data_IF_701551339187
#
_entry.id   IF_701551339187
#
_cell.length_a   1.000
_cell.length_b   1.000
_cell.length_c   1.000
_cell.angle_alpha   90.00
_cell.angle_beta   90.00
_cell.angle_gamma   90.00
#
_symmetry.space_group_name_H-M   'P 1'
#
loop_
_entity.id
_entity.type
_entity.pdbx_description
1 polymer ?
#
# COMPACT_ATOMS: atom_id res chain seq x y z
N UNK A 1 -13.08 12.45 -15.10
CA UNK A 1 -11.57 12.79 -15.60
C UNK A 1 -10.83 11.20 -16.50
N UNK A 2 -10.03 12.08 -17.21
CA UNK A 2 -9.25 11.23 -17.69
C UNK A 2 -8.66 9.59 -16.69
N UNK A 3 -8.30 8.31 -16.95
CA UNK A 3 -7.88 7.29 -16.88
C UNK A 3 -6.31 8.16 -16.47
N UNK A 4 -5.52 7.60 -15.65
CA UNK A 4 -4.46 7.35 -15.59
C UNK A 4 -3.53 6.44 -16.87
N UNK A 5 -3.04 6.91 -17.78
CA UNK A 5 -2.49 5.80 -18.93
C UNK A 5 -1.76 4.87 -18.35
N UNK A 6 -1.98 2.79 -19.38
CA UNK A 6 -1.30 2.05 -18.50
C UNK A 6 0.14 1.87 -17.98
N UNK A 7 0.79 3.25 -19.47
CA UNK A 7 1.92 3.16 -19.39
C UNK A 7 2.49 4.07 -17.46
N UNK A 8 1.68 5.18 -17.08
CA UNK A 8 2.05 5.73 -16.19
C UNK A 8 2.25 4.65 -14.67
N UNK A 9 0.74 3.58 -14.92
CA UNK A 9 0.32 2.97 -14.01
C UNK A 9 1.80 2.23 -13.60
N UNK A 10 1.84 1.68 -15.07
CA UNK A 10 3.38 0.93 -14.95
C UNK A 10 4.50 1.56 -14.68
N UNK A 11 5.03 2.71 -14.75
CA UNK A 11 6.21 3.27 -14.40
C UNK A 11 5.75 3.16 -12.42
N UNK A 12 4.48 3.91 -12.06
CA UNK A 12 5.00 4.32 -11.00
C UNK A 12 4.67 2.57 -10.08
N UNK A 13 4.04 1.72 -10.53
CA UNK A 13 4.94 0.14 -9.70
C UNK A 13 5.70 -0.25 -9.90
N UNK A 14 6.55 -0.26 -11.01
CA UNK A 14 7.76 -0.35 -10.91
C UNK A 14 8.35 0.47 -10.20
N UNK A 15 8.52 1.47 -10.06
CA UNK A 15 9.66 2.83 -9.66
C UNK A 15 9.14 2.79 -7.91
N UNK A 16 7.84 1.68 -7.29
CA UNK A 16 8.02 1.85 -6.13
C UNK A 16 8.54 0.69 -5.39
N UNK A 17 9.42 1.48 -4.41
CA UNK A 17 10.29 0.09 -3.43
C UNK A 17 10.16 0.56 -2.37
N UNK A 18 9.65 -0.60 -1.44
CA UNK A 18 9.75 -0.30 0.32
C UNK A 18 11.53 -0.83 0.69
N UNK A 19 11.50 0.34 0.93
CA UNK A 19 13.08 0.89 1.63
C UNK A 19 12.77 0.21 3.13
N UNK A 20 11.82 0.13 4.04
CA UNK A 20 11.89 -0.75 5.06
C UNK A 20 10.64 -1.67 5.37
N UNK A 21 10.42 -3.11 5.04
CA UNK A 21 9.69 -3.14 5.42
C UNK A 21 9.13 -3.53 7.12
N UNK A 22 7.56 -4.06 7.71
CA UNK A 22 7.38 -4.00 8.45
C UNK A 22 7.56 -5.28 9.26
N UNK A 23 7.64 -4.95 10.20
CA UNK A 23 8.53 -6.48 10.84
C UNK A 23 6.57 -7.60 11.26
N UNK A 24 6.22 -6.92 11.55
CA UNK A 24 4.58 -7.81 11.47
C UNK A 24 3.70 -7.71 10.54
N UNK A 25 3.11 -8.69 9.94
CA UNK A 25 2.28 -8.99 8.70
C UNK A 25 1.41 -8.46 9.69
N UNK A 26 -0.11 -8.43 8.30
CA UNK A 26 -1.56 -8.51 8.67
C UNK A 26 -2.49 -9.64 9.20
N UNK A 27 -2.60 -9.04 10.51
CA UNK A 27 -3.64 -9.77 11.08
C UNK A 27 -4.59 -10.84 10.34
N UNK A 28 -5.04 -12.17 10.84
CA UNK A 28 -5.85 -12.88 10.24
C UNK A 28 -6.74 -12.86 10.53
N UNK A 29 -7.47 -12.43 11.89
CA UNK A 29 -8.65 -11.67 12.71
C UNK A 29 -8.84 -10.63 12.92
N UNK A 30 -8.44 -9.75 12.61
CA UNK A 30 -7.99 -8.45 13.21
C UNK A 30 -7.88 -7.07 12.17
N UNK A 31 -8.19 -5.81 12.25
CA UNK A 31 -8.34 -5.09 11.83
C UNK A 31 -6.47 -4.38 11.83
N UNK A 32 -5.65 -4.22 11.08
CA UNK A 32 -4.33 -4.06 10.72
C UNK A 32 -3.83 -2.75 10.25
N UNK A 33 -3.11 -1.70 11.13
CA UNK A 33 -2.79 -0.37 10.73
C UNK A 33 -0.99 0.10 10.65
N UNK A 34 -1.27 0.34 9.24
CA UNK A 34 0.53 0.25 8.93
C UNK A 34 1.14 2.20 8.82
N UNK A 35 1.40 2.62 9.83
CA UNK A 35 2.36 4.02 9.50
C UNK A 35 3.03 3.90 8.32
N UNK A 36 2.67 4.66 7.31
CA UNK A 36 3.51 4.72 6.23
C UNK A 36 4.42 6.44 6.41
N UNK A 37 5.36 6.01 5.91
CA UNK A 37 6.40 6.89 5.26
C UNK A 37 6.86 7.08 3.91
N UNK A 38 6.50 8.22 3.20
CA UNK A 38 6.75 7.47 1.60
C UNK A 38 7.68 8.60 1.03
N UNK A 39 8.60 8.66 0.51
CA UNK A 39 9.84 9.31 -0.31
C UNK A 39 9.45 9.69 -1.83
N UNK A 40 9.69 10.63 -1.93
CA UNK A 40 9.41 11.04 -3.43
C UNK A 40 10.08 12.61 -4.05
N UNK A 41 10.82 12.28 -4.95
CA UNK A 41 11.28 13.66 -5.57
C UNK A 41 10.21 14.51 -6.23
N UNK A 42 10.09 15.42 -5.99
CA UNK A 42 9.31 15.90 -7.10
C UNK A 42 9.64 16.78 -8.43
N UNK A 43 8.71 16.29 -9.36
CA UNK A 43 9.27 16.59 -10.73
C UNK A 43 10.00 17.82 -11.07
N UNK A 44 9.27 19.46 -10.50
CA UNK A 44 9.67 20.57 -10.85
C UNK A 44 10.59 20.96 -9.79
N UNK A 45 11.61 20.18 -9.10
CA UNK A 45 12.16 20.67 -7.68
C UNK A 45 13.31 19.72 -7.81
N UNK A 46 14.60 19.88 -8.18
CA UNK A 46 15.71 18.96 -8.40
C UNK A 46 16.40 19.37 -6.43
N UNK A 47 16.76 18.52 -6.23
CA UNK A 47 17.63 18.56 -4.67
C UNK A 47 16.58 18.48 -3.65
N UNK A 48 15.02 18.59 -3.57
CA UNK A 48 14.18 18.77 -2.59
C UNK A 48 13.50 17.04 -2.67
N UNK A 49 12.97 16.46 -1.50
CA UNK A 49 12.37 15.37 -0.84
C UNK A 49 11.35 15.59 -0.39
N UNK A 50 9.99 15.07 -1.13
CA UNK A 50 8.82 15.35 0.00
C UNK A 50 8.63 14.00 0.37
N UNK A 51 8.34 14.14 1.81
CA UNK A 51 8.10 13.13 3.05
C UNK A 51 6.02 13.11 3.08
N UNK A 52 5.73 12.18 2.70
CA UNK A 52 4.54 11.92 2.83
C UNK A 52 4.30 10.89 4.01
N UNK A 53 3.50 11.29 5.09
CA UNK A 53 3.55 10.50 5.91
C UNK A 53 1.95 10.40 6.31
N UNK A 54 1.15 8.85 6.93
CA UNK A 54 -0.04 8.52 7.85
C UNK A 54 0.11 7.24 7.83
N UNK A 55 -1.81 6.47 7.87
CA UNK A 55 -1.68 5.18 8.16
C UNK A 55 -2.37 4.31 6.88
N UNK A 56 -2.45 3.73 6.85
CA UNK A 56 -3.33 2.50 5.90
C UNK A 56 -3.59 1.58 6.85
N UNK A 57 -5.23 0.84 6.66
CA UNK A 57 -5.87 0.16 7.64
C UNK A 57 -6.17 -0.42 6.69
N UNK A 58 -5.59 -2.25 6.82
CA UNK A 58 -6.68 -2.91 5.83
C UNK A 58 -7.26 -4.04 7.59
N UNK A 59 -8.46 -3.77 6.64
CA UNK A 59 -9.75 -4.04 7.66
C UNK A 59 -9.46 -5.88 8.02
N UNK A 60 -10.11 -6.35 9.07
CA UNK A 60 -10.43 -8.08 8.82
C UNK A 60 -11.08 -8.55 7.61
N UNK A 61 -10.90 -9.50 7.15
CA UNK A 61 -11.64 -10.40 5.93
C UNK A 61 -13.16 -10.41 6.46
N UNK A 62 -13.83 -10.49 5.41
CA UNK A 62 -15.38 -10.97 5.29
C UNK A 62 -15.42 -12.00 4.23
N UNK A 63 -15.91 -12.72 4.56
CA UNK A 63 -16.53 -14.36 3.73
C UNK A 63 -17.30 -13.47 2.67
N UNK A 64 -17.30 -13.58 1.40
CA UNK A 64 -17.94 -12.43 0.50
C UNK A 64 -18.51 -13.19 -1.03
N UNK A 65 -19.72 -13.81 -0.86
CA UNK A 65 -20.62 -14.21 -1.70
C UNK A 65 -19.70 -13.76 -3.24
N UNK A 66 -19.64 -14.39 -4.36
CA UNK A 66 -20.05 -14.74 -5.61
C UNK A 66 -20.08 -12.96 -6.16
N UNK A 67 -22.00 -12.81 -6.22
CA UNK A 67 -22.02 -11.60 -6.42
C UNK A 67 -22.01 -10.14 -5.77
N UNK A 68 -21.29 -10.32 -4.86
CA UNK A 68 -20.62 -9.28 -3.85
C UNK A 68 -18.96 -8.49 -4.48
N UNK A 69 -18.78 -9.46 -5.35
CA UNK A 69 -17.27 -9.37 -6.07
C UNK A 69 -17.30 -7.28 -6.55
N UNK A 70 -18.27 -7.04 -6.99
CA UNK A 70 -18.50 -5.75 -7.52
C UNK A 70 -17.77 -4.27 -6.51
N UNK A 71 -17.87 -4.60 -5.51
CA UNK A 71 -17.75 -3.35 -4.52
C UNK A 71 -16.43 -3.59 -4.05
N UNK A 72 -15.01 -3.59 -4.88
CA UNK A 72 -13.93 -3.70 -3.34
C UNK A 72 -13.91 -2.14 -3.28
N UNK A 73 -14.28 -1.73 -2.12
CA UNK A 73 -14.14 -0.20 -1.52
C UNK A 73 -12.65 -0.11 -1.37
N UNK A 74 -12.01 1.10 -1.55
CA UNK A 74 -11.35 1.56 -1.49
C UNK A 74 -11.34 3.10 -1.02
N UNK A 75 -11.46 2.96 -0.06
CA UNK A 75 -11.91 4.64 1.34
C UNK A 75 -10.34 5.70 0.95
N UNK A 76 -10.53 6.86 0.89
CA UNK A 76 -9.27 7.65 0.80
C UNK A 76 -8.83 7.60 -0.19
N UNK A 77 -8.71 6.94 -1.40
CA UNK A 77 -7.18 6.53 -2.43
C UNK A 77 -7.89 7.52 -3.40
N UNK A 78 -9.35 8.17 -3.96
CA UNK A 78 -10.05 8.86 -4.64
C UNK A 78 -9.67 8.54 -5.93
N UNK A 79 -9.16 8.32 -7.32
CA UNK A 79 -9.64 8.48 -8.23
C UNK A 79 -8.46 6.95 -8.82
N UNK A 80 -7.42 7.18 -8.37
CA UNK A 80 -5.99 6.59 -8.57
C UNK A 80 -6.58 4.73 -7.93
N UNK A 81 -7.22 5.03 -6.74
CA UNK A 81 -7.36 3.59 -6.15
C UNK A 81 -8.39 3.19 -7.02
N UNK A 82 -9.79 3.05 -7.80
CA UNK A 82 -10.48 2.69 -8.84
C UNK A 82 -10.07 2.16 -9.90
N UNK A 83 -8.85 3.40 -10.41
CA UNK A 83 -8.43 2.98 -11.75
C UNK A 83 -7.48 1.55 -11.86
N UNK A 84 -6.21 1.89 -10.75
CA UNK A 84 -4.88 0.84 -10.08
C UNK A 84 -5.92 -0.83 -10.07
N UNK A 85 -7.21 -0.57 -9.37
CA UNK A 85 -7.87 -2.18 -9.42
C UNK A 85 -8.62 -2.92 -10.76
N UNK A 86 -9.01 -1.48 -11.49
CA UNK A 86 -9.81 -1.75 -12.98
C UNK A 86 -8.53 -2.41 -13.87
N UNK A 87 -7.53 -1.61 -13.93
CA UNK A 87 -5.83 -1.85 -14.52
C UNK A 87 -6.02 -3.19 -13.87
N UNK A 88 -5.45 -3.47 -12.62
CA UNK A 88 -5.17 -5.04 -12.57
C UNK A 88 -6.54 -5.93 -12.90
N UNK A 89 -7.52 -5.84 -13.07
CA UNK A 89 -8.47 -6.51 -13.62
C UNK A 89 -8.31 -6.75 -14.98
N UNK A 90 -7.85 -5.49 -15.75
CA UNK A 90 -8.33 -6.08 -17.07
C UNK A 90 -6.78 -6.74 -17.66
N UNK A 91 -5.48 -6.70 -16.51
CA UNK A 91 -4.38 -7.87 -16.94
C UNK A 91 -4.39 -9.24 -15.95
N UNK A 92 -5.71 -9.38 -15.95
CA UNK A 92 -6.18 -10.68 -15.41
C UNK A 92 -5.98 -11.06 -14.33
N UNK A 93 -4.98 -9.91 -13.48
CA UNK A 93 -4.83 -10.54 -11.83
C UNK A 93 -5.87 -11.22 -11.07
N UNK A 94 -5.74 -12.40 -10.45
CA UNK A 94 -6.62 -12.79 -9.63
C UNK A 94 -7.05 -12.29 -8.34
N UNK A 95 -7.76 -11.36 -8.89
CA UNK A 95 -8.24 -10.34 -7.42
C UNK A 95 -8.71 -10.85 -6.45
N UNK A 96 -9.68 -12.54 -6.67
CA UNK A 96 -10.53 -13.04 -6.03
C UNK A 96 -10.22 -13.28 -4.70
N UNK A 97 -8.67 -13.52 -4.66
CA UNK A 97 -8.26 -13.49 -3.39
C UNK A 97 -8.17 -12.38 -2.28
N UNK A 98 -8.62 -10.99 -2.94
CA UNK A 98 -8.50 -9.97 -2.25
C UNK A 98 -10.17 -9.89 -1.81
N UNK A 99 -11.13 -9.87 -2.85
CA UNK A 99 -12.72 -9.83 -3.02
C UNK A 99 -12.76 -11.28 -2.29
N UNK A 100 -12.73 -12.00 -1.83
CA UNK A 100 -13.36 -12.86 -1.51
C UNK A 100 -13.19 -13.13 0.21
N UNK A 101 -11.54 -12.10 0.41
CA UNK A 101 -12.07 -12.01 1.89
C UNK A 101 -12.36 -10.33 2.22
N UNK A 102 -12.96 -9.76 1.26
CA UNK A 102 -13.49 -8.66 1.67
C UNK A 102 -12.35 -7.47 2.19
N UNK A 103 -11.18 -7.49 1.88
CA UNK A 103 -9.86 -5.91 2.45
C UNK A 103 -10.61 -5.15 2.24
N UNK A 104 -10.89 -3.96 3.08
CA UNK A 104 -11.43 -2.58 3.09
C UNK A 104 -10.18 -1.76 3.54
N UNK A 105 -9.07 -0.85 2.51
CA UNK A 105 -8.38 -0.09 2.67
C UNK A 105 -8.84 1.39 3.20
N UNK A 106 -8.56 1.86 3.94
CA UNK A 106 -8.51 3.74 4.48
C UNK A 106 -7.47 4.15 4.66
N UNK A 107 -7.28 5.08 3.96
CA UNK A 107 -5.93 6.53 4.20
C UNK A 107 -6.84 7.72 4.83
N UNK A 108 -6.17 7.60 5.85
CA UNK A 108 -6.15 9.02 6.74
C UNK A 108 -5.91 10.28 6.26
N UNK A 109 -5.54 11.30 6.99
CA UNK A 109 -4.73 12.73 6.86
C UNK A 109 -3.58 12.11 6.82
N UNK A 110 -3.40 12.83 5.60
CA UNK A 110 -1.69 12.46 5.13
C UNK A 110 -1.31 13.87 5.61
N UNK A 111 0.03 14.20 6.33
CA UNK A 111 0.69 14.43 6.12
C UNK A 111 2.32 15.02 5.72
N UNK A 112 1.89 15.92 4.40
CA UNK A 112 3.40 16.02 3.69
C UNK A 112 4.05 17.17 3.83
N UNK A 113 5.28 16.89 4.27
CA UNK A 113 6.85 18.24 4.23
C UNK A 113 7.46 17.92 3.04
N UNK A 114 7.95 19.16 2.70
CA UNK A 114 8.98 19.23 1.91
C UNK A 114 10.14 19.87 2.31
N UNK A 115 11.25 19.41 2.37
CA UNK A 115 12.43 19.13 2.54
C UNK A 115 13.58 19.55 1.35
N UNK A 116 14.66 20.95 1.49
CA UNK A 116 15.27 20.79 1.05
C UNK A 116 16.48 20.46 1.20
N UNK A 117 16.56 18.99 0.95
CA UNK A 117 17.67 18.07 1.18
C UNK A 117 17.74 17.17 0.17
N UNK A 118 18.91 16.49 -0.42
CA UNK A 118 18.73 15.40 -1.49
C UNK A 118 18.19 14.06 -1.19
N UNK A 119 17.03 13.18 -1.69
CA UNK A 119 16.47 12.41 -1.24
C UNK A 119 17.05 10.64 -0.15
N UNK A 120 18.60 11.45 -1.00
CA UNK A 120 19.63 9.92 -0.67
C UNK A 120 19.83 10.23 0.56
N UNK A 121 20.10 11.28 1.47
CA UNK A 121 20.62 11.83 2.64
C UNK A 121 18.76 11.63 3.79
N UNK A 122 17.64 12.06 3.15
CA UNK A 122 16.56 12.05 4.20
C UNK A 122 16.55 10.22 3.93
N UNK A 123 16.41 9.67 2.94
CA UNK A 123 16.46 8.11 2.80
C UNK A 123 17.20 7.14 3.80
N UNK A 124 18.27 7.94 3.73
CA UNK A 124 18.80 7.47 5.06
C UNK A 124 18.78 7.28 6.29
N UNK A 125 18.61 8.97 6.46
CA UNK A 125 18.19 9.35 7.68
C UNK A 125 16.37 8.12 8.05
N UNK A 126 15.65 8.62 7.33
CA UNK A 126 14.41 7.66 7.60
C UNK A 126 14.37 6.32 8.05
N UNK A 127 14.89 5.67 7.49
CA UNK A 127 15.48 4.33 7.50
C UNK A 127 15.97 3.74 8.37
N UNK A 128 17.02 5.14 9.24
CA UNK A 128 17.66 4.89 10.53
C UNK A 128 16.91 4.86 11.78
N UNK A 129 16.13 6.12 11.50
CA UNK A 129 14.85 6.03 12.27
C UNK A 129 14.01 5.17 12.73
N UNK A 130 13.25 4.34 11.70
CA UNK A 130 12.78 3.01 11.25
C UNK A 130 13.13 2.11 11.83
N UNK A 131 14.44 1.90 11.51
CA UNK A 131 15.04 0.95 12.34
C UNK A 131 15.44 0.69 14.07
N UNK A 132 15.02 2.06 14.63
CA UNK A 132 15.60 1.91 15.59
C UNK A 132 14.16 2.51 16.26
N UNK A 133 13.12 2.99 15.46
CA UNK A 133 11.65 3.51 16.44
C UNK A 133 11.01 2.27 17.34
N UNK A 134 11.23 0.91 17.21
CA UNK A 134 10.64 -0.21 17.61
C UNK A 134 9.03 0.15 17.17
N UNK A 135 8.55 0.29 16.06
CA UNK A 135 7.14 0.13 15.34
C UNK A 135 7.50 -0.97 14.57
N UNK A 136 6.87 -2.23 14.66
CA UNK A 136 6.91 -3.03 14.37
C UNK A 136 5.80 -3.00 13.06
N UNK A 137 4.75 -2.23 12.56
CA UNK A 137 4.23 -2.08 11.65
C UNK A 137 4.11 -0.35 11.37
N UNK A 138 5.83 -0.08 10.79
CA UNK A 138 6.17 0.88 10.00
C UNK A 138 7.15 0.23 9.02
N UNK A 139 6.28 1.20 7.95
CA UNK A 139 6.98 0.87 6.06
C UNK A 139 7.54 2.49 5.93
N UNK A 140 8.85 2.12 5.35
CA UNK A 140 8.92 3.36 4.66
C UNK A 140 9.25 2.80 2.92
N UNK A 141 8.62 3.86 2.05
CA UNK A 141 8.15 3.53 1.01
C UNK A 141 9.36 4.54 0.10
N UNK A 142 9.66 4.40 -0.74
CA UNK A 142 10.00 5.52 -2.05
C UNK A 142 9.40 5.20 -3.46
N UNK A 143 9.11 6.25 -3.57
CA UNK A 143 8.39 5.68 -4.92
C UNK A 143 7.99 7.83 -6.01
N UNK A 144 7.24 7.21 -7.15
CA UNK A 144 6.68 8.58 -7.90
C UNK A 144 5.54 9.30 -7.34
N UNK A 145 6.51 10.56 -6.90
CA UNK A 145 5.67 12.12 -6.39
C UNK A 145 4.05 12.16 -7.43
N UNK A 146 3.70 11.73 -8.28
CA UNK A 146 2.72 12.14 -8.55
C UNK A 146 1.38 11.14 -8.21
N UNK A 147 1.83 9.65 -8.54
CA UNK A 147 1.14 8.67 -8.05
C UNK A 147 1.79 8.03 -6.95
N UNK A 148 1.90 8.64 -5.50
CA UNK A 148 1.75 7.85 -4.60
C UNK A 148 0.89 7.18 -3.79
N UNK A 149 -0.09 7.50 -4.11
CA UNK A 149 -1.36 6.82 -3.55
C UNK A 149 -1.51 5.93 -4.69
N UNK A 150 -0.71 5.69 -5.71
CA UNK A 150 -0.16 3.87 -6.74
C UNK A 150 0.53 3.30 -5.96
N UNK A 151 1.81 3.68 -5.31
CA UNK A 151 2.53 3.45 -4.44
C UNK A 151 2.14 2.59 -3.14
N UNK A 152 1.33 3.53 -2.46
CA UNK A 152 0.41 2.60 -1.08
C UNK A 152 -0.25 1.61 -1.91
N UNK A 153 -0.93 1.71 -2.63
CA UNK A 153 -2.05 0.57 -2.85
C UNK A 153 -0.82 -0.72 -3.50
N UNK A 154 0.10 -0.53 -3.96
CA UNK A 154 1.09 -1.92 -4.71
C UNK A 154 1.43 -2.51 -2.93
N UNK A 155 2.13 -1.43 -2.11
CA UNK A 155 2.57 -1.85 -1.11
C UNK A 155 1.19 -2.58 -0.37
N UNK A 156 0.11 -2.16 -0.13
CA UNK A 156 -0.61 -2.74 0.41
C UNK A 156 -1.19 -4.23 -0.07
N UNK A 157 -1.37 -3.82 -1.56
CA UNK A 157 -1.40 -5.37 -2.30
C UNK A 157 -0.43 -6.56 -1.49
N UNK A 158 0.72 -5.97 -1.84
CA UNK A 158 1.92 -7.31 -1.82
C UNK A 158 1.19 -7.84 -0.13
N UNK A 159 1.53 -7.12 0.60
CA UNK A 159 1.15 -7.22 2.08
C UNK A 159 0.15 -8.15 2.36
N UNK A 160 -1.02 -7.76 1.99
CA UNK A 160 -1.84 -8.88 1.90
C UNK A 160 -1.86 -9.79 1.47
N UNK A 161 -1.13 -10.13 0.24
CA UNK A 161 -0.64 -11.21 -0.45
C UNK A 161 -0.03 -11.89 0.26
N UNK A 162 0.89 -11.61 0.43
CA UNK A 162 1.99 -12.54 1.61
C UNK A 162 1.25 -13.01 2.81
N UNK A 163 0.60 -12.32 3.33
CA UNK A 163 -0.15 -13.09 4.46
C UNK A 163 -1.20 -13.78 4.29
N UNK A 164 -2.37 -13.70 3.16
CA UNK A 164 -3.17 -14.37 2.77
C UNK A 164 -2.84 -16.27 2.86
N UNK A 165 -0.93 -16.18 2.15
CA UNK A 165 -0.43 -17.72 1.99
C UNK A 165 -0.09 -18.05 3.36
N UNK A 166 -0.17 -17.45 4.43
CA UNK A 166 0.17 -18.05 5.62
C UNK A 166 -0.74 -18.12 6.45
N UNK A 167 -1.88 -17.61 6.38
CA UNK A 167 -3.17 -17.30 6.99
C UNK A 167 -4.39 -18.71 6.48
N UNK A 168 -4.11 -18.96 5.29
CA UNK A 168 -4.93 -19.90 4.48
C UNK A 168 -3.99 -21.83 5.53
N UNK A 169 -2.64 -21.56 5.44
CA UNK A 169 -2.03 -22.47 6.23
C UNK A 169 -2.76 -22.89 7.88
N UNK A 170 -2.98 -21.44 8.59
CA UNK A 170 -3.41 -21.23 9.87
C UNK A 170 -4.88 -21.90 10.23
N UNK A 171 -5.65 -21.31 8.76
CA UNK A 171 -7.30 -22.14 9.11
C UNK A 171 -7.40 -23.00 8.99
N UNK A 172 -6.64 -23.80 8.16
CA UNK A 172 -6.21 -25.31 7.62
C UNK A 172 -6.63 -25.97 9.02
N UNK A 173 -5.09 -25.49 10.31
CA UNK A 173 -4.26 -26.11 10.98
C UNK A 173 -5.25 -26.01 12.05
N UNK A 174 -6.57 -24.85 11.99
CA UNK A 174 -6.98 -24.72 13.41
C UNK A 174 -8.75 -25.05 12.70
N UNK A 175 -9.06 -26.10 12.08
CA UNK A 175 -10.10 -26.87 11.33
C UNK A 175 -11.16 -26.16 10.68
N UNK A 176 -10.77 -24.76 10.64
CA UNK A 176 -11.69 -23.55 10.21
C UNK A 176 -11.61 -23.55 8.88
N UNK A 177 -11.64 -24.19 7.47
CA UNK A 177 -11.77 -24.74 6.28
C UNK A 177 -11.96 -26.18 5.96
#
# INVERSE_FOLDING_TARGET
>A
MPSIPDEEMEYALENTHVLYEPARRIDTFGDTRFDFILLSEPMDAVGMCRVRSGHVEAQRPKIIRPEAYRDLEVEGFGAHGRQFFDWLKARGAKLQMLLQYGFRFSRSDVQEVLLHENMADVRGRVVDEALHSGNALRVVLEGVDDDWEICLLKFTLEMVQKSHEINIFDFRRKGLL
#
